data_IF_307861274785
#
_entry.id   IF_307861274785
#
_cell.length_a   1.000
_cell.length_b   1.000
_cell.length_c   1.000
_cell.angle_alpha   90.00
_cell.angle_beta   90.00
_cell.angle_gamma   90.00
#
_symmetry.space_group_name_H-M   'P 1'
#
loop_
_entity.id
_entity.type
_entity.pdbx_description
1 polymer ?
#
# COMPACT_ATOMS: atom_id res chain seq x y z
N UNK A 1 0.25 3.56 -18.38
CA UNK A 1 0.94 3.31 -17.46
C UNK A 1 1.88 2.33 -18.77
N UNK A 2 3.28 2.09 -18.34
CA UNK A 2 3.88 1.08 -18.78
C UNK A 2 3.88 -0.14 -18.45
N UNK A 3 3.79 -0.73 -19.29
CA UNK A 3 3.73 -2.45 -18.88
C UNK A 3 4.56 -2.80 -18.12
N UNK A 4 6.16 -2.60 -17.84
CA UNK A 4 6.89 -2.89 -17.02
C UNK A 4 6.71 -2.09 -15.28
N UNK A 5 5.84 -1.10 -15.35
CA UNK A 5 5.43 -0.79 -14.21
C UNK A 5 4.40 -1.48 -13.09
N UNK A 6 3.20 -2.19 -14.17
CA UNK A 6 2.38 -3.11 -13.51
C UNK A 6 3.26 -4.23 -13.51
N UNK A 7 3.74 -4.72 -14.34
CA UNK A 7 4.63 -6.14 -13.66
C UNK A 7 5.38 -6.23 -12.21
N UNK A 8 6.10 -4.63 -12.48
CA UNK A 8 7.22 -4.68 -11.26
C UNK A 8 6.28 -4.25 -9.90
N UNK A 9 5.06 -3.64 -10.01
CA UNK A 9 4.16 -3.20 -9.22
C UNK A 9 3.39 -4.45 -8.43
N UNK A 10 3.13 -5.04 -9.51
CA UNK A 10 2.11 -6.46 -9.43
C UNK A 10 3.05 -7.77 -8.51
N UNK A 11 4.24 -7.85 -8.64
CA UNK A 11 5.52 -8.69 -8.53
C UNK A 11 5.65 -7.97 -6.76
N UNK A 12 6.19 -6.63 -6.61
CA UNK A 12 6.36 -6.21 -4.83
C UNK A 12 5.54 -6.30 -4.19
N UNK A 13 3.61 -6.39 -5.14
CA UNK A 13 2.54 -6.49 -4.15
C UNK A 13 2.15 -8.04 -3.50
N UNK A 14 2.79 -8.54 -4.62
CA UNK A 14 2.82 -9.85 -4.45
C UNK A 14 4.12 -10.87 -3.32
N UNK A 15 4.42 -9.82 -3.49
CA UNK A 15 6.27 -10.12 -2.15
C UNK A 15 5.21 -9.95 -0.73
N UNK A 16 4.72 -8.58 -0.32
CA UNK A 16 4.18 -8.06 0.50
C UNK A 16 3.33 -8.99 0.88
N UNK A 17 2.49 -9.26 -0.15
CA UNK A 17 1.21 -10.14 0.07
C UNK A 17 1.16 -11.62 0.76
N UNK A 18 2.50 -12.31 0.33
CA UNK A 18 3.25 -13.42 1.43
C UNK A 18 3.75 -13.14 2.54
N UNK A 19 4.45 -12.21 2.69
CA UNK A 19 4.63 -11.45 3.83
C UNK A 19 3.90 -11.38 5.03
N UNK A 20 2.98 -10.55 4.46
CA UNK A 20 1.71 -10.57 5.61
C UNK A 20 1.00 -11.77 5.37
N UNK A 21 0.38 -12.49 5.13
CA UNK A 21 -0.44 -13.79 4.67
C UNK A 21 0.94 -14.92 6.12
N UNK A 22 1.89 -14.75 5.60
CA UNK A 22 2.66 -15.98 6.84
C UNK A 22 3.02 -15.16 7.87
N UNK A 23 3.08 -13.57 8.34
CA UNK A 23 3.33 -13.47 9.74
C UNK A 23 4.37 -12.77 10.24
N UNK A 24 5.56 -12.94 8.86
CA UNK A 24 6.71 -12.76 8.99
C UNK A 24 7.08 -11.64 9.50
N UNK A 25 6.25 -10.07 9.10
CA UNK A 25 7.03 -8.80 9.36
C UNK A 25 6.71 -8.30 10.52
N UNK A 26 6.72 -9.53 11.30
CA UNK A 26 7.05 -8.74 12.88
C UNK A 26 8.18 -9.04 13.33
N UNK A 27 8.86 -9.92 12.85
CA UNK A 27 10.30 -9.87 12.81
C UNK A 27 11.55 -9.05 12.39
N UNK A 28 11.32 -8.90 11.03
CA UNK A 28 12.18 -8.05 10.11
C UNK A 28 12.25 -6.58 10.59
N UNK A 29 10.76 -6.26 11.11
CA UNK A 29 10.89 -4.90 11.20
C UNK A 29 11.26 -4.39 12.52
N UNK A 30 11.15 -5.10 13.69
CA UNK A 30 11.48 -5.14 15.30
C UNK A 30 13.53 -4.71 15.30
N UNK A 31 14.54 -5.27 14.01
CA UNK A 31 15.83 -5.12 14.30
C UNK A 31 16.59 -4.07 13.31
N UNK A 32 15.69 -3.07 12.33
CA UNK A 32 16.37 -2.35 11.95
C UNK A 32 15.26 -1.27 12.06
N UNK A 33 15.99 0.27 12.48
CA UNK A 33 15.89 1.49 12.38
C UNK A 33 14.22 1.89 12.36
N UNK A 34 13.31 2.37 12.95
CA UNK A 34 12.12 3.14 12.55
C UNK A 34 11.34 4.22 11.61
N UNK A 35 13.06 4.63 10.87
CA UNK A 35 12.99 5.53 10.35
C UNK A 35 12.22 4.54 8.55
N UNK A 36 12.89 3.61 8.65
CA UNK A 36 12.66 2.83 7.25
C UNK A 36 11.47 2.23 7.34
N UNK A 37 11.31 2.17 8.34
CA UNK A 37 9.19 2.05 8.31
C UNK A 37 8.25 1.91 7.70
N UNK A 38 8.32 3.55 7.89
CA UNK A 38 7.34 4.85 8.05
C UNK A 38 7.45 5.15 6.37
N UNK A 39 8.62 4.43 5.67
CA UNK A 39 8.64 5.39 4.03
C UNK A 39 8.27 4.09 3.18
N UNK A 40 9.33 2.82 3.47
CA UNK A 40 9.10 1.62 2.89
C UNK A 40 8.80 0.23 3.50
N UNK A 41 7.36 0.10 3.26
CA UNK A 41 6.76 -0.28 2.73
C UNK A 41 5.74 0.39 2.75
N UNK A 42 5.52 1.14 3.88
CA UNK A 42 3.85 2.01 4.12
C UNK A 42 3.32 3.39 3.28
N UNK A 43 4.84 4.05 3.13
CA UNK A 43 3.98 5.28 1.98
C UNK A 43 4.32 4.90 0.67
N UNK A 44 5.56 4.37 0.14
CA UNK A 44 5.68 3.61 -0.97
C UNK A 44 5.50 1.91 -0.90
N UNK A 45 4.97 1.52 -1.89
CA UNK A 45 3.78 1.56 -2.60
C UNK A 45 2.27 1.85 -1.92
N UNK A 46 1.79 1.31 -0.77
CA UNK A 46 0.69 1.29 -0.31
C UNK A 46 -0.02 2.90 -0.37
N UNK A 47 0.54 3.79 0.14
CA UNK A 47 -0.53 4.82 0.33
C UNK A 47 -0.07 5.65 -1.21
N UNK A 48 1.28 5.89 -1.77
CA UNK A 48 1.18 6.68 -2.51
C UNK A 48 1.74 5.63 -4.02
N UNK A 49 0.63 4.85 -4.28
CA UNK A 49 0.77 3.68 -5.50
C UNK A 49 1.45 4.79 -6.75
N UNK A 50 1.44 3.75 -8.14
CA UNK A 50 2.19 4.56 -9.44
C UNK A 50 0.47 5.24 -9.75
N UNK A 51 -0.57 4.66 -9.42
CA UNK A 51 -1.65 5.48 -10.26
C UNK A 51 -2.02 6.80 -9.77
N UNK A 52 -1.84 6.78 -8.30
CA UNK A 52 -2.03 8.28 -7.51
C UNK A 52 -0.93 9.39 -7.54
N UNK A 53 0.12 8.95 -8.66
CA UNK A 53 1.02 9.71 -9.07
C UNK A 53 0.93 10.26 -10.37
N UNK A 54 0.38 9.47 -11.37
CA UNK A 54 0.35 9.23 -12.94
C UNK A 54 -1.02 10.12 -12.66
N UNK A 55 -1.97 9.74 -11.71
CA UNK A 55 -3.60 11.05 -11.28
C UNK A 55 -3.22 12.43 -11.37
N UNK A 56 -1.96 12.66 -10.29
CA UNK A 56 -1.78 14.24 -9.85
C UNK A 56 -0.59 14.65 -11.23
N UNK A 57 -0.36 14.19 -11.84
CA UNK A 57 0.69 14.38 -12.74
C UNK A 57 -0.72 14.91 -14.10
N UNK A 58 -1.60 14.09 -14.41
CA UNK A 58 -2.52 14.54 -15.50
C UNK A 58 -3.16 15.59 -15.19
N UNK A 59 -3.07 15.87 -14.16
CA UNK A 59 -4.53 17.14 -13.30
C UNK A 59 -3.66 18.38 -13.74
N UNK A 60 -5.12 19.03 -14.30
CA UNK A 60 -4.57 20.39 -15.24
C UNK A 60 -4.78 21.39 -13.82
N UNK A 61 -3.90 22.46 -13.32
CA UNK A 61 -4.23 23.22 -12.12
C UNK A 61 -3.72 23.53 -11.03
N UNK A 62 -2.38 24.29 -11.05
CA UNK A 62 -1.91 24.10 -9.64
C UNK A 62 -2.80 23.84 -8.03
N UNK A 63 -3.55 24.75 -8.04
CA UNK A 63 -4.47 25.00 -7.03
C UNK A 63 -5.45 23.73 -6.41
N UNK A 64 -5.93 23.22 -7.84
CA UNK A 64 -6.58 22.03 -7.35
C UNK A 64 -5.90 20.27 -7.45
N UNK A 65 -4.47 20.65 -7.46
CA UNK A 65 -3.48 19.28 -7.50
C UNK A 65 -3.11 19.53 -5.65
N UNK A 66 -3.03 20.85 -4.96
CA UNK A 66 -2.54 21.20 -3.75
C UNK A 66 -3.40 20.96 -3.14
N UNK A 67 -4.79 21.55 -3.77
CA UNK A 67 -6.19 20.92 -2.45
C UNK A 67 -6.17 19.83 -2.72
N UNK A 68 -6.00 18.62 -3.28
CA UNK A 68 -6.35 17.36 -3.68
C UNK A 68 -5.24 16.70 -3.32
N UNK A 69 -4.15 17.15 -2.82
CA UNK A 69 -3.35 16.60 -2.20
C UNK A 69 -3.12 16.95 -0.42
N UNK A 70 -3.61 17.83 -0.27
CA UNK A 70 -3.78 18.53 1.29
C UNK A 70 -5.07 17.56 2.10
N UNK A 71 -6.00 17.36 1.54
CA UNK A 71 -7.21 16.56 1.70
C UNK A 71 -6.95 15.53 1.84
N UNK A 72 -6.47 14.83 1.00
CA UNK A 72 -5.68 13.08 0.95
C UNK A 72 -4.51 13.10 2.27
N UNK A 73 -3.55 13.75 2.31
CA UNK A 73 -2.65 13.82 3.64
C UNK A 73 -3.55 13.82 4.82
N UNK A 74 -4.78 14.61 4.67
CA UNK A 74 -5.57 15.01 6.11
C UNK A 74 -6.40 13.72 6.49
N UNK A 75 -7.10 13.11 4.95
CA UNK A 75 -7.63 11.68 5.52
C UNK A 75 -6.96 10.69 5.97
N UNK A 76 -5.81 10.67 4.92
CA UNK A 76 -5.10 9.80 5.63
C UNK A 76 -4.36 9.86 6.95
N UNK A 77 -4.51 11.09 7.52
CA UNK A 77 -3.84 11.81 9.22
C UNK A 77 -5.01 11.01 9.94
N UNK A 78 -6.22 11.23 9.44
CA UNK A 78 -7.78 11.22 10.61
C UNK A 78 -7.55 9.37 10.77
N UNK A 79 -7.65 9.18 9.42
CA UNK A 79 -7.60 7.44 9.07
C UNK A 79 -6.48 6.62 9.96
N UNK A 80 -5.31 7.21 10.19
CA UNK A 80 -4.05 6.27 11.12
C UNK A 80 -4.89 6.71 12.85
N UNK A 81 -5.43 7.99 12.82
CA UNK A 81 -5.43 8.32 14.32
C UNK A 81 -6.76 7.27 14.59
N UNK A 82 -7.92 7.11 13.76
CA UNK A 82 -8.80 6.63 14.12
C UNK A 82 -8.55 4.83 14.37
N UNK A 83 -7.98 4.56 13.48
CA UNK A 83 -7.09 3.22 13.14
C UNK A 83 -6.13 2.56 14.86
N UNK A 84 -5.71 3.41 14.88
CA UNK A 84 -4.68 3.12 16.44
C UNK A 84 -5.74 2.61 17.43
N UNK A 85 -6.80 3.94 17.81
CA UNK A 85 -7.96 3.34 18.51
C UNK A 85 -8.33 1.32 18.51
N UNK A 86 -9.31 1.99 16.84
CA UNK A 86 -9.19 0.72 16.66
C UNK A 86 -9.05 -0.67 17.08
N UNK A 87 -7.43 -0.73 17.05
CA UNK A 87 -6.67 -1.96 17.01
C UNK A 87 -6.55 -2.13 18.20
N UNK A 88 -6.58 -1.26 19.06
CA UNK A 88 -6.84 -0.95 20.62
C UNK A 88 -8.08 -1.95 21.12
N UNK A 89 -8.98 -1.88 20.64
CA UNK A 89 -10.02 -2.48 21.15
C UNK A 89 -10.29 -4.56 20.19
N UNK A 90 -9.79 -4.39 19.11
CA UNK A 90 -9.46 -5.50 18.67
C UNK A 90 -8.51 -6.06 18.99
N UNK A 91 -7.60 -6.19 19.62
CA UNK A 91 -6.66 -7.08 20.29
C UNK A 91 -5.53 -7.57 19.60
N UNK A 92 -4.17 -8.40 20.17
CA UNK A 92 -3.20 -8.85 19.10
C UNK A 92 -3.86 -10.30 18.37
N UNK A 93 -5.12 -10.24 18.46
CA UNK A 93 -5.85 -11.67 17.42
C UNK A 93 -6.50 -11.29 16.62
N UNK A 94 -7.02 -10.13 16.91
CA UNK A 94 -8.13 -9.22 15.82
C UNK A 94 -7.35 -8.69 14.74
N UNK A 95 -6.22 -8.24 15.37
CA UNK A 95 -5.17 -7.28 14.68
C UNK A 95 -4.37 -8.14 13.48
N UNK A 96 -4.23 -9.96 13.95
CA UNK A 96 -3.07 -10.22 12.94
C UNK A 96 -4.48 -11.39 12.31
N UNK A 97 -5.63 -11.09 12.47
CA UNK A 97 -6.51 -11.56 11.67
C UNK A 97 -7.34 -10.79 9.90
N UNK A 98 -7.11 -9.34 10.35
CA UNK A 98 -7.29 -8.47 9.99
C UNK A 98 -5.79 -8.31 8.73
N UNK A 99 -5.18 -8.34 9.11
CA UNK A 99 -3.43 -8.27 8.57
C UNK A 99 -3.40 -9.26 7.79
N UNK A 100 -3.96 -10.98 7.99
CA UNK A 100 -4.19 -11.83 6.87
C UNK A 100 -4.65 -11.53 5.75
N UNK A 101 -5.83 -11.14 6.41
CA UNK A 101 -7.11 -10.86 5.48
C UNK A 101 -6.99 -9.73 4.19
N UNK A 102 -6.09 -8.73 4.83
CA UNK A 102 -5.55 -7.73 4.00
C UNK A 102 -4.51 -8.05 3.11
N UNK A 103 -3.56 -9.31 3.46
CA UNK A 103 -2.71 -9.87 2.67
C UNK A 103 -3.29 -10.41 1.45
N UNK A 104 -3.97 -11.02 1.57
CA UNK A 104 -4.74 -11.81 0.87
C UNK A 104 -5.58 -11.31 -0.20
N UNK A 105 -5.96 -9.88 -0.12
CA UNK A 105 -6.84 -8.63 -1.24
C UNK A 105 -5.69 -8.35 -1.63
N UNK A 106 -4.74 -7.84 -1.31
CA UNK A 106 -3.38 -7.18 -1.75
C UNK A 106 -2.73 -8.40 -2.82
N UNK A 107 -2.82 -9.63 -2.09
CA UNK A 107 -1.98 -10.99 -3.56
C UNK A 107 -3.13 -10.64 -4.41
N UNK A 108 -4.46 -11.00 -4.47
CA UNK A 108 -5.51 -10.78 -5.24
C UNK A 108 -5.26 -9.76 -6.36
N UNK A 109 -4.90 -8.45 -6.07
CA UNK A 109 -4.47 -7.35 -6.60
C UNK A 109 -3.38 -7.90 -7.70
N UNK A 110 -1.96 -8.11 -7.02
CA UNK A 110 -0.83 -8.41 -7.23
C UNK A 110 -0.88 -9.36 -8.24
N UNK A 111 -1.40 -10.12 -8.65
CA UNK A 111 -1.84 -11.28 -9.39
C UNK A 111 -2.63 -10.56 -10.32
N UNK A 112 -3.72 -10.18 -9.95
CA UNK A 112 -4.24 -9.33 -11.32
C UNK A 112 -3.69 -8.34 -12.30
N UNK A 113 -2.62 -7.34 -11.86
CA UNK A 113 -1.82 -6.69 -12.10
C UNK A 113 -0.60 -7.39 -13.17
N UNK A 114 -0.48 -8.26 -12.65
CA UNK A 114 0.35 -9.33 -13.34
C UNK A 114 0.27 -9.85 -14.46
N UNK A 115 -1.13 -10.28 -14.17
CA UNK A 115 -1.97 -10.59 -15.06
C UNK A 115 -2.56 -9.83 -16.87
N UNK A 116 -2.64 -8.83 -16.13
CA UNK A 116 -2.76 -7.81 -16.84
C UNK A 116 -1.86 -6.84 -17.92
N UNK A 117 -0.79 -7.06 -17.15
CA UNK A 117 0.64 -6.62 -17.81
C UNK A 117 1.77 -7.69 -18.77
N UNK A 118 1.11 -8.93 -18.55
CA UNK A 118 1.37 -10.31 -19.31
C UNK A 118 0.19 -9.71 -20.76
N UNK A 119 -0.58 -10.10 -20.84
CA UNK A 119 -1.93 -9.97 -21.98
C UNK A 119 -1.55 -8.98 -22.72
N UNK A 120 -1.07 -7.67 -21.92
CA UNK A 120 -0.41 -6.39 -22.72
C UNK A 120 0.91 -6.59 -23.28
N UNK A 121 1.80 -7.71 -23.01
CA UNK A 121 2.82 -7.93 -23.58
C UNK A 121 2.51 -9.41 -24.89
N UNK A 122 1.41 -9.50 -25.09
CA UNK A 122 1.00 -10.76 -26.26
C UNK A 122 0.59 -10.01 -27.13
#
# INVERSE_FOLDING_TARGET
>A
MCIRDRLIGGLVLLIFSIDYVLGRNTNYLQKNSETNLAVFPLAIPILAGPGSISFVLVMSGLFLKLLVITLSIFICWLSIRVGSGLLKFLGKDGSQAISRIMGLLIGAVAIRLIREGIFELI
#
